data_IF_736827199913
#
_entry.id   IF_736827199913
#
_cell.length_a   1.000
_cell.length_b   1.000
_cell.length_c   1.000
_cell.angle_alpha   90.00
_cell.angle_beta   90.00
_cell.angle_gamma   90.00
#
_symmetry.space_group_name_H-M   'P 1'
#
loop_
_entity.id
_entity.type
_entity.pdbx_description
1 polymer ?
#
# COMPACT_ATOMS: atom_id res chain seq x y z
N UNK A 1 1.09 -6.55 11.19
CA UNK A 1 1.65 -6.57 9.51
C UNK A 1 3.17 -7.18 10.24
N UNK A 2 3.52 -7.78 9.68
CA UNK A 2 4.86 -8.35 9.06
C UNK A 2 6.04 -7.55 8.06
N UNK A 3 7.05 -7.15 8.04
CA UNK A 3 7.94 -6.81 6.59
C UNK A 3 8.83 -7.10 7.06
N UNK A 4 9.42 -8.31 5.93
CA UNK A 4 10.54 -9.11 5.31
C UNK A 4 11.34 -8.02 4.46
N UNK A 5 12.66 -7.91 4.69
CA UNK A 5 13.42 -7.26 3.51
C UNK A 5 14.44 -8.67 2.58
N UNK A 6 13.74 -9.12 1.40
CA UNK A 6 14.35 -10.24 0.96
C UNK A 6 15.38 -9.70 0.31
N UNK A 7 15.89 -8.68 -0.51
CA UNK A 7 16.73 -7.81 -1.29
C UNK A 7 17.15 -6.65 -0.68
N UNK A 8 18.60 -6.85 -0.82
CA UNK A 8 19.25 -5.27 -0.82
C UNK A 8 20.48 -5.54 -1.33
N UNK A 9 20.39 -5.15 -2.46
CA UNK A 9 21.68 -5.09 -3.45
C UNK A 9 21.94 -3.77 -3.91
N UNK A 10 22.97 -2.88 -3.70
CA UNK A 10 22.98 -1.94 -4.30
C UNK A 10 22.36 -0.92 -3.90
N UNK A 11 21.27 -0.31 -4.87
CA UNK A 11 20.50 0.97 -4.71
C UNK A 11 19.03 0.02 -4.94
N UNK A 12 18.81 -1.17 -5.36
CA UNK A 12 17.51 -2.42 -5.10
C UNK A 12 17.42 -2.95 -3.56
N UNK A 13 16.23 -2.53 -3.39
CA UNK A 13 15.55 -2.66 -2.09
C UNK A 13 14.08 -3.83 -2.82
N UNK A 14 14.02 -5.00 -2.03
CA UNK A 14 13.05 -5.51 -2.42
C UNK A 14 12.29 -5.95 -0.62
N UNK A 15 11.07 -5.80 -0.72
CA UNK A 15 10.49 -5.86 0.65
C UNK A 15 9.28 -6.91 0.34
N UNK A 16 8.97 -8.03 1.07
CA UNK A 16 7.61 -8.61 1.53
C UNK A 16 7.40 -8.11 2.59
N UNK A 17 5.97 -7.98 2.47
CA UNK A 17 4.82 -7.13 3.18
C UNK A 17 3.65 -8.52 3.26
N UNK A 18 3.54 -8.99 4.97
CA UNK A 18 2.65 -9.98 5.11
C UNK A 18 1.21 -9.09 6.10
N UNK A 19 -0.08 -8.63 5.37
CA UNK A 19 -0.92 -7.95 6.69
C UNK A 19 -1.83 -9.07 6.85
N UNK A 20 -2.19 -9.57 8.65
CA UNK A 20 -2.63 -10.43 8.66
C UNK A 20 -4.30 -10.33 8.47
N UNK A 21 -5.13 -11.11 7.87
CA UNK A 21 -7.01 -11.19 7.78
C UNK A 21 -7.23 -10.50 9.26
N UNK A 22 -6.95 -10.48 10.26
CA UNK A 22 -7.70 -9.36 11.26
C UNK A 22 -7.33 -8.06 11.06
N UNK A 23 -6.52 -7.63 10.39
CA UNK A 23 -6.13 -6.17 10.33
C UNK A 23 -7.07 -5.78 8.97
N UNK A 24 -7.04 -6.51 8.03
CA UNK A 24 -7.85 -6.32 6.71
C UNK A 24 -9.28 -6.09 7.22
N UNK A 25 -9.94 -7.27 8.36
CA UNK A 25 -11.33 -7.05 8.65
C UNK A 25 -11.93 -5.90 9.81
N UNK A 26 -11.07 -5.64 10.18
CA UNK A 26 -10.67 -4.64 10.98
C UNK A 26 -11.34 -3.26 9.85
N UNK A 27 -10.44 -2.83 9.43
CA UNK A 27 -10.59 -2.40 8.27
C UNK A 27 -11.46 -2.41 7.13
N UNK A 28 -11.90 -3.33 7.14
CA UNK A 28 -13.43 -3.23 6.33
C UNK A 28 -14.63 -2.94 6.97
N UNK A 29 -14.87 -3.82 8.46
CA UNK A 29 -15.78 -3.57 9.53
C UNK A 29 -15.71 -1.75 9.53
N UNK A 30 -14.55 -0.91 10.10
CA UNK A 30 -14.80 0.12 9.88
C UNK A 30 -15.39 0.91 8.51
N UNK A 31 -15.09 0.89 7.49
CA UNK A 31 -15.97 1.49 6.21
C UNK A 31 -17.35 0.77 5.93
N UNK A 32 -17.63 -0.02 6.54
CA UNK A 32 -19.14 -0.61 6.59
C UNK A 32 -19.89 -0.06 7.42
N UNK A 33 -18.78 0.30 8.89
CA UNK A 33 -19.88 1.08 9.59
C UNK A 33 -19.86 3.05 8.73
N UNK A 34 -19.03 3.49 8.69
CA UNK A 34 -18.93 4.78 7.86
C UNK A 34 -20.26 4.35 6.21
N UNK A 35 -20.04 3.35 5.87
CA UNK A 35 -20.71 3.51 5.02
C UNK A 35 -22.32 3.18 5.19
N UNK A 36 -22.42 2.74 6.41
CA UNK A 36 -23.69 2.50 6.34
C UNK A 36 -24.55 3.42 6.79
N UNK A 37 -24.39 4.90 7.47
CA UNK A 37 -24.76 6.11 7.19
C UNK A 37 -24.84 6.61 6.45
N UNK A 38 -24.04 6.42 4.68
CA UNK A 38 -24.45 7.31 3.61
C UNK A 38 -25.25 6.36 2.58
N UNK A 39 -25.34 5.38 3.22
CA UNK A 39 -25.89 4.48 1.68
C UNK A 39 -27.31 3.98 2.00
N UNK A 40 -28.41 4.55 0.80
CA UNK A 40 -29.57 4.46 0.95
C UNK A 40 -29.51 2.37 0.43
N UNK A 41 -30.59 1.77 0.99
CA UNK A 41 -30.92 0.63 0.25
C UNK A 41 -32.12 0.39 0.59
N UNK A 42 -33.12 0.19 -0.42
CA UNK A 42 -34.58 -0.20 -0.12
C UNK A 42 -34.99 -1.17 0.64
N UNK A 43 -35.73 -0.78 1.62
CA UNK A 43 -36.75 -1.96 2.43
C UNK A 43 -35.45 -1.44 4.07
N UNK A 44 -34.29 -0.82 3.65
CA UNK A 44 -33.92 -0.24 5.14
C UNK A 44 -33.90 1.30 5.29
N UNK A 45 -34.39 1.48 6.55
CA UNK A 45 -34.21 2.98 7.06
C UNK A 45 -32.85 3.76 6.83
N UNK A 46 -32.30 4.46 6.33
CA UNK A 46 -31.07 5.34 6.58
C UNK A 46 -30.39 4.68 7.67
N UNK A 47 -28.86 4.62 7.53
CA UNK A 47 -28.40 4.29 8.83
C UNK A 47 -28.94 3.23 10.08
N UNK A 48 -29.46 2.23 9.35
CA UNK A 48 -30.26 0.81 9.93
C UNK A 48 -30.17 0.24 9.48
N UNK A 49 -29.61 -0.37 8.30
CA UNK A 49 -28.78 -1.65 7.77
C UNK A 49 -27.95 -2.82 8.41
N UNK A 50 -28.38 -3.76 8.42
CA UNK A 50 -27.45 -4.59 9.43
C UNK A 50 -26.13 -4.55 8.27
N UNK A 51 -25.12 -4.84 9.10
CA UNK A 51 -23.66 -4.64 8.39
C UNK A 51 -23.61 -6.17 7.49
N UNK A 52 -24.27 -7.20 8.10
CA UNK A 52 -24.38 -8.51 6.95
C UNK A 52 -24.56 -8.47 5.76
N UNK A 53 -25.70 -7.54 5.42
CA UNK A 53 -26.32 -7.67 4.56
C UNK A 53 -25.36 -6.00 3.53
N UNK A 54 -25.41 -5.02 4.26
CA UNK A 54 -24.02 -4.70 3.56
C UNK A 54 -22.56 -5.36 2.84
N UNK A 55 -22.31 -6.49 3.75
CA UNK A 55 -20.92 -7.67 3.22
C UNK A 55 -21.50 -8.28 2.47
N UNK A 56 -22.31 -8.54 2.17
CA UNK A 56 -23.12 -9.19 1.01
C UNK A 56 -22.98 -8.59 -0.33
N UNK A 57 -23.73 -7.06 -0.64
CA UNK A 57 -23.34 -6.00 -1.62
C UNK A 57 -22.06 -5.30 -1.64
N UNK A 58 -20.92 -4.65 -0.98
CA UNK A 58 -20.91 -3.92 -1.40
C UNK A 58 -19.13 -4.66 -0.56
N UNK A 59 -19.41 -6.05 0.12
CA UNK A 59 -17.75 -6.23 0.85
C UNK A 59 -16.98 -6.34 0.03
N UNK A 60 -17.11 -6.57 -0.99
CA UNK A 60 -16.18 -7.25 -2.18
C UNK A 60 -15.66 -5.80 -2.57
N UNK A 61 -16.08 -5.11 -3.08
CA UNK A 61 -15.59 -3.42 -3.36
C UNK A 61 -15.06 -2.67 -2.61
N UNK A 62 -15.49 -2.51 -0.99
CA UNK A 62 -15.00 -2.18 -0.08
C UNK A 62 -13.33 -2.98 0.30
N UNK A 63 -13.31 -4.30 0.18
CA UNK A 63 -12.22 -5.20 0.12
C UNK A 63 -10.81 -4.48 -0.41
N UNK A 64 -11.51 -4.17 -1.75
CA UNK A 64 -10.56 -3.87 -2.86
C UNK A 64 -9.92 -2.42 -2.91
N UNK A 65 -10.71 -1.58 -2.39
CA UNK A 65 -10.29 -0.43 -1.57
C UNK A 65 -9.68 -0.46 -0.79
N UNK A 66 -9.59 -1.02 0.30
CA UNK A 66 -9.19 -1.50 1.59
C UNK A 66 -7.62 -1.99 1.47
N UNK A 67 -7.66 -2.85 0.19
CA UNK A 67 -6.21 -3.40 -0.02
C UNK A 67 -5.37 -2.20 -0.90
N UNK A 68 -6.03 -1.76 -1.83
CA UNK A 68 -5.45 -0.37 -2.38
C UNK A 68 -4.62 0.36 -1.60
N UNK A 69 -5.72 0.91 -0.22
CA UNK A 69 -5.45 1.56 0.22
C UNK A 69 -4.03 1.31 1.81
N UNK A 70 -4.04 0.28 1.92
CA UNK A 70 -3.23 -0.74 2.39
C UNK A 70 -1.83 -0.72 1.88
N UNK A 71 -1.84 -0.95 0.23
CA UNK A 71 -0.98 -0.70 -0.76
C UNK A 71 -0.35 0.84 -0.62
N UNK A 72 -1.08 1.63 -0.55
CA UNK A 72 -0.25 3.10 -0.53
C UNK A 72 0.16 3.08 0.48
N UNK A 73 -0.53 3.31 1.85
CA UNK A 73 -0.52 3.64 2.91
C UNK A 73 0.38 2.57 3.70
N UNK A 74 0.82 1.23 3.50
CA UNK A 74 2.68 0.57 3.98
C UNK A 74 3.14 1.01 2.76
N UNK A 75 3.77 1.20 1.82
CA UNK A 75 4.62 1.50 0.94
C UNK A 75 5.08 3.15 1.22
N UNK A 76 4.21 3.80 1.87
CA UNK A 76 4.73 5.31 1.84
C UNK A 76 5.18 5.05 3.56
N UNK A 77 4.40 4.64 4.58
CA UNK A 77 4.70 4.85 6.36
C UNK A 77 6.35 3.45 5.78
N UNK A 78 6.56 2.39 5.05
CA UNK A 78 7.65 1.80 5.02
C UNK A 78 8.93 2.64 4.62
N UNK A 79 9.10 3.15 3.80
CA UNK A 79 9.95 3.97 3.03
C UNK A 79 10.14 5.13 3.90
N UNK A 80 9.22 6.26 4.11
CA UNK A 80 9.39 7.12 5.72
C UNK A 80 10.05 6.63 6.59
N UNK A 81 9.34 5.46 7.29
CA UNK A 81 9.76 4.83 8.66
C UNK A 81 11.57 4.30 8.43
N UNK A 82 11.66 4.26 7.33
CA UNK A 82 13.46 3.77 6.87
C UNK A 82 14.10 4.91 6.72
N UNK A 83 13.54 6.10 6.59
CA UNK A 83 14.02 7.29 6.37
C UNK A 83 14.58 7.37 4.71
N UNK A 84 14.27 6.12 3.98
CA UNK A 84 14.95 5.94 2.40
C UNK A 84 13.92 7.29 1.64
N UNK A 85 14.57 8.06 0.70
CA UNK A 85 14.14 8.15 -0.71
C UNK A 85 13.96 6.96 -1.79
N UNK A 86 12.78 6.72 -2.29
CA UNK A 86 12.46 5.85 -3.59
C UNK A 86 12.85 6.91 -4.82
N UNK A 87 13.78 6.22 -5.40
CA UNK A 87 13.95 6.61 -6.82
C UNK A 87 13.02 7.02 -8.08
N UNK A 88 12.30 6.05 -8.08
CA UNK A 88 10.97 6.01 -8.49
C UNK A 88 9.59 5.34 -7.79
N UNK A 89 8.12 5.23 -8.53
CA UNK A 89 7.19 4.82 -7.68
C UNK A 89 7.51 3.64 -7.51
N UNK A 90 7.38 2.91 -6.31
CA UNK A 90 7.95 1.33 -5.84
C UNK A 90 6.55 0.58 -6.79
N UNK A 91 7.39 -0.40 -7.35
CA UNK A 91 6.84 -1.67 -8.19
C UNK A 91 6.15 -2.47 -7.11
N UNK A 92 4.95 -2.54 -7.09
CA UNK A 92 4.13 -3.79 -6.05
C UNK A 92 3.88 -4.95 -7.02
N UNK A 93 4.47 -6.29 -6.90
CA UNK A 93 4.66 -7.49 -7.04
C UNK A 93 3.04 -7.64 -6.01
N UNK A 94 1.91 -8.42 -6.94
CA UNK A 94 0.92 -9.66 -5.81
C UNK A 94 1.14 -10.91 -6.88
N UNK A 95 0.17 -11.63 -5.76
CA UNK A 95 0.28 -12.62 -6.32
C UNK A 95 -0.78 -13.01 -7.67
N UNK A 96 -0.68 -13.99 -8.80
CA UNK A 96 -1.36 -13.60 -9.85
C UNK A 96 -2.59 -14.71 -10.12
N UNK A 97 -2.57 -15.01 -8.83
CA UNK A 97 -3.48 -16.40 -8.56
C UNK A 97 -4.17 -15.88 -8.06
N UNK A 98 -5.76 -16.26 -9.10
CA UNK A 98 -7.24 -15.02 -9.05
C UNK A 98 -7.95 -15.83 -7.91
N UNK A 99 -7.46 -17.25 -7.31
CA UNK A 99 -8.11 -18.21 -6.21
C UNK A 99 -7.54 -17.51 -4.56
N UNK A 100 -6.37 -17.06 -4.80
CA UNK A 100 -5.87 -16.40 -4.07
C UNK A 100 -6.36 -15.00 -3.66
N UNK A 101 -6.62 -13.81 -4.66
CA UNK A 101 -7.14 -12.65 -4.32
C UNK A 101 -8.55 -12.93 -4.11
N UNK A 102 -8.97 -13.73 -4.83
CA UNK A 102 -10.50 -14.04 -4.30
C UNK A 102 -10.54 -14.20 -2.11
N UNK A 103 -9.85 -15.07 -1.92
CA UNK A 103 -9.77 -15.39 -0.62
C UNK A 103 -9.62 -14.16 0.20
N UNK A 104 -8.22 -13.69 -0.50
CA UNK A 104 -8.31 -11.93 0.47
C UNK A 104 -9.27 -11.58 0.26
N UNK A 105 -9.54 -11.10 -1.09
CA UNK A 105 -10.92 -9.80 -1.37
C UNK A 105 -12.52 -10.73 0.21
N UNK A 106 -12.46 -11.70 0.21
CA UNK A 106 -13.17 -12.94 0.99
C UNK A 106 -13.13 -12.14 2.42
N UNK A 107 -12.23 -11.79 2.68
CA UNK A 107 -11.35 -11.40 4.17
C UNK A 107 -10.60 -12.72 4.99
N UNK A 108 -10.63 -14.06 4.36
CA UNK A 108 -10.48 -15.68 5.18
C UNK A 108 -9.02 -15.89 5.10
N UNK A 109 -7.79 -15.11 4.18
CA UNK A 109 -6.33 -15.33 4.17
C UNK A 109 -5.85 -13.94 4.43
N UNK A 110 -4.49 -14.23 4.61
CA UNK A 110 -3.25 -13.03 5.09
C UNK A 110 -3.19 -12.58 3.42
N UNK A 111 -3.32 -10.95 3.61
CA UNK A 111 -2.54 -10.49 2.07
C UNK A 111 -0.74 -10.43 2.55
N UNK A 112 -0.29 -10.66 1.23
CA UNK A 112 1.14 -10.57 1.05
C UNK A 112 0.74 -10.32 -0.31
N UNK A 113 2.36 -8.90 -0.26
CA UNK A 113 2.54 -8.72 -1.59
C UNK A 113 4.06 -8.20 -1.34
N UNK A 114 4.60 -7.66 -2.31
CA UNK A 114 6.33 -7.54 -2.57
C UNK A 114 6.40 -6.14 -3.41
N UNK A 115 7.22 -5.50 -2.47
CA UNK A 115 7.26 -3.86 -3.15
C UNK A 115 9.21 -4.07 -3.81
N UNK A 116 8.97 -3.98 -4.82
CA UNK A 116 10.48 -3.40 -5.13
C UNK A 116 10.74 -2.19 -5.83
N UNK A 117 11.67 -1.68 -5.18
CA UNK A 117 11.98 -0.11 -5.04
C UNK A 117 13.86 0.46 -5.25
N UNK A 118 13.99 1.39 -6.03
CA UNK A 118 15.34 1.51 -6.21
C UNK A 118 15.37 2.78 -4.78
N UNK A 119 16.48 3.09 -3.80
CA UNK A 119 16.89 4.19 -3.12
C UNK A 119 17.89 5.18 -3.56
N UNK A 120 17.49 6.14 -3.47
CA UNK A 120 18.33 7.39 -3.97
C UNK A 120 19.33 7.79 -2.90
N UNK A 121 20.52 7.32 -3.20
CA UNK A 121 21.98 7.52 -2.15
C UNK A 121 21.95 8.95 -2.07
N UNK A 122 22.98 8.85 -0.67
CA UNK A 122 23.34 10.41 -0.80
C UNK A 122 24.36 10.54 -0.98
N UNK A 123 24.05 12.30 -1.81
CA UNK A 123 25.10 12.56 -2.79
C UNK A 123 26.26 13.53 -1.71
N UNK A 124 27.81 13.24 -1.31
CA UNK A 124 28.53 13.53 -0.97
C UNK A 124 28.85 14.52 -2.25
N UNK A 125 28.59 15.65 -1.51
CA UNK A 125 29.41 16.97 -2.52
C UNK A 125 30.66 17.08 -2.20
N UNK A 126 31.46 16.62 -2.77
CA UNK A 126 33.30 17.50 -2.71
C UNK A 126 33.44 18.82 -3.14
N UNK A 127 34.59 19.38 -2.26
CA UNK A 127 35.10 20.33 -2.56
C UNK A 127 35.52 20.71 -4.29
N UNK A 128 34.62 22.00 -4.80
CA UNK A 128 34.70 22.65 -6.05
C UNK A 128 36.06 23.64 -6.58
N UNK A 129 36.88 23.78 -5.47
CA UNK A 129 37.81 24.20 -5.53
C UNK A 129 38.81 24.62 -6.65
N UNK A 130 38.98 23.94 -6.88
CA UNK A 130 39.69 23.31 -8.16
C UNK A 130 39.02 23.67 -9.59
N UNK A 131 37.66 23.72 -9.79
CA UNK A 131 36.86 23.65 -10.99
C UNK A 131 37.18 25.23 -11.36
N UNK A 132 37.82 25.24 -12.76
CA UNK A 132 37.92 26.55 -13.16
C UNK A 132 36.94 26.83 -14.24
N UNK A 133 36.46 27.85 -14.16
CA UNK A 133 35.34 28.26 -15.58
C UNK A 133 35.62 29.50 -16.26
N UNK A 134 35.38 29.58 -17.53
CA UNK A 134 35.97 30.71 -18.40
C UNK A 134 34.91 31.01 -19.25
N UNK A 135 34.05 32.42 -18.88
CA UNK A 135 33.09 32.93 -19.50
C UNK A 135 33.97 33.11 -20.90
N UNK A 136 33.19 32.87 -22.14
CA UNK A 136 34.08 33.15 -23.49
C UNK A 136 32.80 33.95 -23.64
N UNK A 137 33.39 35.34 -24.32
CA UNK A 137 32.89 36.29 -24.79
C UNK A 137 32.95 36.84 -26.07
N UNK A 138 31.94 36.93 -27.09
CA UNK A 138 32.09 36.79 -28.64
C UNK A 138 32.75 38.29 -28.61
#
# INVERSE_FOLDING_TARGET
MQVTETLNSGLKREIKITVPAGDMEAKLMARLTDARDKVRINGFRPGKVPVQHLRKMYGKSFMAEVVNEILNDSTRSIITGRGEKAAMQPEVIMTEDEKEAEKILAGGSDFEFSLNYEVIPAIEIKDFSDIKVTRQVY
#
